data_IF_600924549548
#
_entry.id   IF_600924549548
#
_cell.length_a   1.000
_cell.length_b   1.000
_cell.length_c   1.000
_cell.angle_alpha   90.00
_cell.angle_beta   90.00
_cell.angle_gamma   90.00
#
_symmetry.space_group_name_H-M   'P 1'
#
loop_
_entity.id
_entity.type
_entity.pdbx_description
1 polymer ?
#
# COMPACT_ATOMS: atom_id res chain seq x y z
N UNK A 1 -7.48 -15.10 -0.91
CA UNK A 1 -7.26 -13.36 -1.56
C UNK A 1 -5.80 -13.15 -1.13
N UNK A 2 -5.14 -12.29 -2.52
CA UNK A 2 -4.15 -12.25 -2.57
C UNK A 2 -3.92 -11.13 -1.99
N UNK A 3 -2.93 -11.02 -1.28
CA UNK A 3 -2.13 -9.77 -0.42
C UNK A 3 -3.38 -9.32 0.70
N UNK A 4 -4.04 -10.30 1.44
CA UNK A 4 -4.86 -10.23 2.23
C UNK A 4 -4.20 -9.26 3.72
N UNK A 5 -3.51 -9.27 4.02
CA UNK A 5 -2.36 -8.84 5.06
C UNK A 5 -2.07 -7.79 5.02
N UNK A 6 -1.53 -6.86 3.26
CA UNK A 6 -1.54 -5.77 3.31
C UNK A 6 -2.93 -5.39 2.33
N UNK A 7 -4.17 -5.63 2.11
CA UNK A 7 -5.25 -4.59 1.91
C UNK A 7 -5.43 -5.04 3.64
N UNK A 8 -5.51 -5.57 4.59
CA UNK A 8 -6.06 -5.18 5.90
C UNK A 8 -5.62 -4.08 6.30
N UNK A 9 -3.69 -4.36 6.48
CA UNK A 9 -3.05 -3.30 6.54
C UNK A 9 -3.32 -1.86 6.07
N UNK A 10 -3.59 -1.23 4.91
CA UNK A 10 -4.03 -0.11 4.55
C UNK A 10 -5.69 0.37 5.13
N UNK A 11 -6.13 -0.62 4.80
CA UNK A 11 -7.75 -0.46 5.28
C UNK A 11 -8.02 -0.03 7.20
N UNK A 12 -6.94 -0.22 7.93
CA UNK A 12 -6.72 0.16 9.06
C UNK A 12 -6.02 1.33 8.89
N UNK A 13 -5.11 1.66 8.73
CA UNK A 13 -4.23 3.36 8.41
C UNK A 13 -4.93 3.70 8.10
N UNK A 14 -6.65 3.23 7.19
CA UNK A 14 -7.47 4.91 6.97
C UNK A 14 -6.38 5.41 5.75
N UNK A 15 -6.03 5.15 4.90
CA UNK A 15 -4.71 5.63 4.34
C UNK A 15 -5.42 5.77 2.81
N UNK A 16 -5.83 6.26 2.11
CA UNK A 16 -6.33 5.97 0.99
C UNK A 16 -5.04 5.57 -0.51
N UNK A 17 -5.68 4.38 -0.96
CA UNK A 17 -4.53 3.40 -1.71
C UNK A 17 -3.91 4.61 -2.98
N UNK A 18 -4.60 5.75 -3.34
CA UNK A 18 -4.04 6.55 -4.13
C UNK A 18 -2.82 6.93 -3.48
N UNK A 19 -3.01 7.50 -2.45
CA UNK A 19 -1.66 8.12 -1.37
C UNK A 19 -0.71 7.16 -1.69
N UNK A 20 -0.81 5.57 -1.28
CA UNK A 20 -0.03 4.95 -1.66
C UNK A 20 0.70 4.27 -2.37
N UNK A 21 0.01 4.57 -3.89
CA UNK A 21 0.57 4.19 -5.30
C UNK A 21 1.15 5.80 -5.92
N UNK A 22 1.14 6.73 -5.10
CA UNK A 22 1.65 8.33 -5.60
C UNK A 22 3.40 8.07 -4.48
N UNK A 23 3.23 7.77 -3.55
CA UNK A 23 4.31 7.37 -3.13
C UNK A 23 5.09 6.29 -3.79
N UNK A 24 4.94 5.38 -4.61
CA UNK A 24 5.19 4.44 -4.64
C UNK A 24 5.72 4.85 -7.12
N UNK A 25 5.11 5.81 -7.39
CA UNK A 25 5.43 6.23 -8.58
C UNK A 25 4.69 5.70 -9.55
N UNK A 26 3.28 5.05 -8.88
CA UNK A 26 2.72 4.25 -9.73
C UNK A 26 1.02 5.16 -9.58
N UNK A 27 0.24 4.59 -10.70
CA UNK A 27 -1.43 5.30 -11.09
C UNK A 27 -2.07 4.51 -10.17
N UNK A 28 -3.25 4.95 -9.64
CA UNK A 28 -4.07 4.06 -8.60
C UNK A 28 -4.76 2.90 -9.25
N UNK A 29 -4.70 3.00 -10.88
CA UNK A 29 -5.30 1.54 -11.25
C UNK A 29 -4.14 0.48 -11.60
N UNK A 30 -2.93 1.53 -11.66
CA UNK A 30 -1.74 -0.06 -11.59
C UNK A 30 -1.51 -0.46 -10.51
N UNK A 31 -1.63 -0.04 -9.33
CA UNK A 31 -1.43 -0.26 -7.90
C UNK A 31 -2.50 -1.14 -7.80
N UNK A 32 -3.50 -1.20 -7.99
CA UNK A 32 -4.56 -2.10 -7.82
C UNK A 32 -4.29 -3.42 -8.85
N UNK A 33 -3.96 -2.72 -9.93
CA UNK A 33 -3.37 -4.45 -10.73
C UNK A 33 -2.37 -5.29 -9.80
N UNK A 34 -1.36 -4.26 -9.71
CA UNK A 34 -0.59 -4.99 -8.70
C UNK A 34 -1.01 -5.90 -7.31
N UNK A 35 -2.36 -5.24 -7.04
CA UNK A 35 -2.73 -6.27 -6.04
C UNK A 35 -3.66 -7.29 -5.98
N UNK A 36 -3.76 -8.00 -7.24
CA UNK A 36 -4.36 -9.06 -7.50
C UNK A 36 -3.76 -9.93 -7.72
N UNK A 37 -2.24 -10.11 -7.66
CA UNK A 37 -1.11 -10.81 -7.45
C UNK A 37 -0.60 -10.94 -6.39
N UNK A 38 -0.15 -11.68 -5.56
CA UNK A 38 0.55 -11.69 -4.44
C UNK A 38 2.17 -10.79 -4.94
N UNK A 39 2.32 -10.25 -3.63
CA UNK A 39 3.44 -9.20 -3.43
C UNK A 39 4.93 -9.79 -3.37
N UNK A 40 5.58 -9.63 -3.83
CA UNK A 40 6.89 -10.33 -3.15
C UNK A 40 7.01 -9.64 -1.65
N UNK A 41 8.19 -10.08 -0.89
CA UNK A 41 8.65 -9.31 0.58
C UNK A 41 9.04 -7.87 0.55
N UNK A 42 9.91 -7.99 -0.45
CA UNK A 42 10.27 -6.46 -0.57
C UNK A 42 9.40 -5.56 -1.12
N UNK A 43 8.43 -5.61 -1.91
CA UNK A 43 7.34 -5.24 -2.43
C UNK A 43 6.34 -4.99 -1.08
N UNK A 44 5.85 -5.41 0.16
CA UNK A 44 5.36 -5.39 1.07
C UNK A 44 5.66 -4.88 2.06
N UNK A 45 7.10 -4.95 1.95
CA UNK A 45 8.02 -3.95 3.21
C UNK A 45 8.10 -2.60 2.69
N UNK A 46 8.30 -2.00 1.31
CA UNK A 46 8.09 -0.96 0.71
C UNK A 46 6.55 -0.57 1.70
N UNK A 47 5.10 -1.24 0.74
CA UNK A 47 4.56 -0.50 1.42
C UNK A 47 3.89 -0.49 2.70
N UNK A 48 4.24 -1.19 3.62
CA UNK A 48 4.28 -1.11 4.90
C UNK A 48 5.03 0.24 5.40
N UNK A 49 6.52 0.52 4.94
CA UNK A 49 6.94 1.53 5.19
C UNK A 49 6.33 2.98 5.08
N UNK A 50 6.10 3.31 3.66
CA UNK A 50 5.54 3.79 3.44
C UNK A 50 3.99 4.39 4.10
N UNK A 51 3.09 3.43 4.32
CA UNK A 51 2.00 3.30 5.65
C UNK A 51 2.33 4.35 6.41
N UNK A 52 3.89 3.80 7.36
CA UNK A 52 4.33 4.03 8.14
C UNK A 52 4.42 5.75 7.93
N UNK A 53 4.84 5.89 7.55
CA UNK A 53 5.48 7.32 7.03
C UNK A 53 4.83 8.25 6.67
N UNK A 54 3.03 7.51 6.17
CA UNK A 54 2.54 8.58 5.69
C UNK A 54 1.36 8.94 6.30
N UNK A 55 1.57 7.99 7.66
CA UNK A 55 0.59 7.76 9.11
C UNK A 55 1.26 9.08 10.13
N UNK A 56 2.74 8.78 10.34
CA UNK A 56 3.75 9.92 11.37
C UNK A 56 3.37 11.31 10.50
N UNK A 57 3.24 11.40 9.59
CA UNK A 57 2.89 12.74 8.41
C UNK A 57 1.52 13.43 8.87
N UNK A 58 0.61 12.42 9.26
CA UNK A 58 -0.80 12.78 9.13
C UNK A 58 -1.11 13.31 11.08
N UNK A 59 -0.31 12.66 11.50
CA UNK A 59 -0.75 13.23 12.67
C UNK A 59 0.18 14.59 13.01
#
# INVERSE_FOLDING_TARGET
MANGDIRELVKQSKIPMWKIADELGLTDFTFSRKLRYELSKDEKDKIKAIIKKLKDLSN
#
